data_IF_243662691741
#
_entry.id   IF_243662691741
#
_cell.length_a   1.000
_cell.length_b   1.000
_cell.length_c   1.000
_cell.angle_alpha   90.00
_cell.angle_beta   90.00
_cell.angle_gamma   90.00
#
_symmetry.space_group_name_H-M   'P 1'
#
loop_
_entity.id
_entity.type
_entity.pdbx_description
1 polymer ?
#
# COMPACT_ATOMS: atom_id res chain seq x y z
N UNK A 1 -26.32 -6.50 11.37
CA UNK A 1 -26.04 -5.17 10.44
C UNK A 1 -24.51 -5.77 9.81
N UNK A 2 -24.72 -6.05 8.29
CA UNK A 2 -24.00 -6.72 7.54
C UNK A 2 -23.60 -5.58 6.77
N UNK A 3 -22.42 -4.80 6.49
CA UNK A 3 -22.10 -3.60 5.93
C UNK A 3 -21.61 -4.42 4.10
N UNK A 4 -22.47 -4.32 2.92
CA UNK A 4 -21.78 -3.80 2.19
C UNK A 4 -20.20 -4.64 1.17
N UNK A 5 -19.89 -5.37 1.21
CA UNK A 5 -18.59 -5.93 0.36
C UNK A 5 -18.60 -4.76 -0.55
N UNK A 6 -18.11 -4.00 -0.31
CA UNK A 6 -17.44 -2.52 -0.88
C UNK A 6 -15.85 -3.53 -0.75
N UNK A 7 -15.32 -3.72 -2.59
CA UNK A 7 -14.29 -3.76 -2.75
C UNK A 7 -13.00 -3.37 -2.23
N UNK A 8 -12.60 -3.57 -1.00
CA UNK A 8 -11.50 -3.32 -0.38
C UNK A 8 -10.08 -2.93 -1.21
N UNK A 9 -9.86 -1.79 -1.41
CA UNK A 9 -8.50 -1.58 -2.07
C UNK A 9 -7.78 -1.71 -1.02
N UNK A 10 -6.82 -2.69 -1.47
CA UNK A 10 -5.86 -2.77 -0.63
C UNK A 10 -4.62 -1.11 -0.62
N UNK A 11 -4.40 -0.93 0.64
CA UNK A 11 -3.39 0.01 0.85
C UNK A 11 -2.04 -0.02 -0.02
N UNK A 12 -1.72 0.93 -0.57
CA UNK A 12 -0.41 0.69 -1.46
C UNK A 12 0.84 0.47 -0.73
N UNK A 13 1.05 1.20 0.26
CA UNK A 13 2.04 0.78 1.00
C UNK A 13 2.11 -0.67 1.61
N UNK A 14 1.32 -1.64 1.73
CA UNK A 14 1.01 -2.96 1.89
C UNK A 14 1.40 -3.69 0.96
N UNK A 15 0.52 -3.24 -0.65
CA UNK A 15 0.89 -3.74 -1.90
C UNK A 15 2.52 -3.78 -1.72
N UNK A 16 3.11 -2.68 -1.98
CA UNK A 16 4.76 -2.66 -2.19
C UNK A 16 5.35 -3.65 -1.16
N UNK A 17 5.35 -4.06 0.02
CA UNK A 17 5.58 -4.72 1.15
C UNK A 17 5.38 -6.17 0.60
N UNK A 18 3.84 -6.87 0.34
CA UNK A 18 3.95 -8.02 -0.42
C UNK A 18 4.47 -8.30 -2.08
N UNK A 19 4.72 -6.86 -2.43
CA UNK A 19 5.48 -7.77 -3.78
C UNK A 19 7.12 -7.41 -3.96
N UNK A 20 7.32 -7.18 -2.58
CA UNK A 20 9.07 -7.20 -2.42
C UNK A 20 9.66 -5.92 -2.64
N UNK A 21 9.06 -4.48 -3.38
CA UNK A 21 9.15 -3.73 -3.99
C UNK A 21 10.06 -2.54 -2.63
N UNK A 22 9.22 -2.91 -1.40
CA UNK A 22 9.69 -2.12 -0.23
C UNK A 22 10.04 -3.19 1.07
N UNK A 23 10.94 -3.23 1.99
CA UNK A 23 11.49 -4.14 3.09
C UNK A 23 10.31 -4.07 4.21
N UNK A 24 9.74 -3.08 4.16
CA UNK A 24 8.27 -2.67 5.59
C UNK A 24 7.70 -1.44 5.03
N UNK A 25 6.57 -1.75 5.17
CA UNK A 25 5.38 -0.73 5.51
C UNK A 25 5.73 0.86 5.87
N UNK A 26 7.14 1.09 6.45
CA UNK A 26 7.44 2.16 6.98
C UNK A 26 8.56 2.78 6.02
N UNK A 27 9.13 2.07 5.28
CA UNK A 27 9.89 2.05 3.96
C UNK A 27 8.78 2.78 2.87
N UNK A 28 8.22 2.00 2.56
CA UNK A 28 7.15 2.10 1.62
C UNK A 28 6.40 3.21 1.35
N UNK A 29 6.00 3.60 2.79
CA UNK A 29 5.55 5.12 3.11
C UNK A 29 6.38 6.45 2.94
N UNK A 30 7.58 5.95 3.23
CA UNK A 30 8.45 6.80 3.05
C UNK A 30 9.21 7.18 0.79
N UNK A 31 9.22 6.34 0.80
CA UNK A 31 9.31 6.02 -0.87
C UNK A 31 7.75 7.14 -1.50
N UNK A 32 6.37 6.16 -0.74
CA UNK A 32 5.58 7.30 -1.62
C UNK A 32 5.32 8.81 -1.36
N UNK A 33 5.78 9.12 0.23
CA UNK A 33 5.64 10.51 0.45
C UNK A 33 6.72 10.99 0.02
N UNK A 34 7.89 10.39 -0.67
CA UNK A 34 8.99 11.18 -1.04
C UNK A 34 8.76 11.31 -3.23
N UNK A 35 7.65 10.74 -2.97
CA UNK A 35 7.37 11.03 -4.65
C UNK A 35 7.65 9.91 -5.61
N UNK A 36 8.44 9.28 -4.97
CA UNK A 36 8.67 7.66 -6.01
C UNK A 36 8.16 6.59 -6.19
N UNK A 37 7.00 6.99 -6.28
CA UNK A 37 6.42 5.95 -6.74
C UNK A 37 5.41 5.90 -7.60
N UNK A 38 4.94 5.29 -8.72
CA UNK A 38 4.24 5.28 -9.89
C UNK A 38 3.20 4.33 -10.08
N UNK A 39 2.69 4.86 -9.91
CA UNK A 39 0.77 3.90 -10.52
C UNK A 39 0.09 3.55 -12.01
#
# INVERSE_FOLDING_TARGET
>A
MNATSGNRKPRLDHLLTERGLAESASQAQRLIMAGLVYV
#
